data_IF_015820245187
#
_entry.id   IF_015820245187
#
_cell.length_a   1.000
_cell.length_b   1.000
_cell.length_c   1.000
_cell.angle_alpha   90.00
_cell.angle_beta   90.00
_cell.angle_gamma   90.00
#
_symmetry.space_group_name_H-M   'P 1'
#
loop_
_entity.id
_entity.type
_entity.pdbx_description
1 polymer ?
#
# COMPACT_ATOMS: atom_id res chain seq x y z
N UNK A 1 -3.30 -3.42 -5.60
CA UNK A 1 -3.30 -4.65 -4.22
C UNK A 1 -3.41 -5.87 -4.23
N UNK A 2 -2.80 -6.83 -5.47
CA UNK A 2 -2.21 -8.25 -5.48
C UNK A 2 -0.83 -8.61 -4.58
N UNK A 3 0.02 -7.71 -4.01
CA UNK A 3 0.96 -7.83 -3.71
C UNK A 3 0.72 -7.75 -2.15
N UNK A 4 -0.60 -6.89 -1.57
CA UNK A 4 -0.79 -7.21 -0.15
C UNK A 4 -1.54 -8.63 0.16
N UNK A 5 -2.40 -8.65 -1.18
CA UNK A 5 -2.72 -10.36 -0.54
C UNK A 5 -1.60 -11.20 -0.47
N UNK A 6 -0.26 -10.99 -1.44
CA UNK A 6 1.22 -12.44 -1.52
C UNK A 6 1.22 -11.81 0.50
N UNK A 7 1.37 -10.65 0.62
CA UNK A 7 2.24 -10.29 1.72
C UNK A 7 1.62 -10.62 3.15
N UNK A 8 0.53 -10.53 2.98
CA UNK A 8 -0.20 -11.48 4.30
C UNK A 8 -0.41 -12.58 3.89
N UNK A 9 -0.26 -13.27 3.32
CA UNK A 9 -0.18 -14.73 3.27
C UNK A 9 1.42 -15.33 3.51
N UNK A 10 2.17 -14.84 3.13
CA UNK A 10 3.28 -14.52 3.34
C UNK A 10 3.65 -14.37 4.88
N UNK A 11 2.79 -13.79 5.79
CA UNK A 11 3.19 -13.12 6.81
C UNK A 11 2.31 -14.43 7.80
N UNK A 12 1.19 -14.85 7.39
CA UNK A 12 0.46 -15.79 8.08
C UNK A 12 1.36 -17.05 8.31
N UNK A 13 1.22 -17.35 7.19
CA UNK A 13 2.51 -18.69 7.10
C UNK A 13 3.88 -18.68 7.86
N UNK A 14 4.38 -17.14 8.14
CA UNK A 14 5.76 -17.20 9.26
C UNK A 14 5.04 -17.16 10.57
N UNK A 15 4.17 -16.93 10.93
CA UNK A 15 3.70 -16.72 12.36
C UNK A 15 3.27 -18.15 12.43
N UNK A 16 2.69 -18.82 11.59
CA UNK A 16 2.63 -20.49 12.18
C UNK A 16 3.53 -21.28 11.80
N UNK A 17 4.63 -20.41 11.41
CA UNK A 17 6.49 -21.24 11.67
C UNK A 17 6.52 -20.94 12.77
N UNK A 18 6.87 -19.97 13.25
CA UNK A 18 6.95 -19.59 14.72
C UNK A 18 6.34 -20.17 15.69
N UNK A 19 4.70 -20.10 15.16
CA UNK A 19 4.55 -21.11 15.96
C UNK A 19 4.63 -22.73 16.35
N UNK A 20 4.87 -22.87 15.22
CA UNK A 20 5.32 -24.86 15.42
C UNK A 20 6.78 -24.51 15.61
N UNK A 21 8.00 -23.98 15.38
CA UNK A 21 8.96 -24.08 15.48
C UNK A 21 9.69 -23.47 16.88
N UNK A 22 8.97 -22.65 17.13
CA UNK A 22 9.82 -21.73 18.58
C UNK A 22 9.05 -22.38 19.63
N UNK A 23 9.68 -23.01 20.55
CA UNK A 23 9.36 -23.74 21.90
C UNK A 23 9.17 -22.65 23.06
N UNK A 24 10.42 -22.20 23.29
CA UNK A 24 10.36 -20.72 24.03
C UNK A 24 9.32 -19.99 24.13
N UNK A 25 8.85 -19.39 25.00
CA UNK A 25 7.35 -18.63 24.78
C UNK A 25 7.89 -17.21 24.61
N UNK A 26 8.70 -16.44 25.40
CA UNK A 26 9.56 -15.31 25.19
C UNK A 26 9.76 -15.05 23.80
N UNK A 27 10.60 -15.99 23.25
CA UNK A 27 11.37 -15.94 21.81
C UNK A 27 10.38 -15.78 21.06
N UNK A 28 8.91 -17.00 20.92
CA UNK A 28 8.12 -16.85 20.11
C UNK A 28 7.09 -15.66 20.22
N UNK A 29 6.70 -15.27 21.47
CA UNK A 29 6.04 -13.27 21.37
C UNK A 29 6.96 -12.61 21.33
N UNK A 30 8.45 -12.41 21.03
CA UNK A 30 9.14 -11.54 20.53
C UNK A 30 9.46 -11.13 19.72
N UNK A 31 9.55 -12.62 18.15
CA UNK A 31 9.58 -12.76 17.00
C UNK A 31 7.76 -12.08 16.39
N UNK A 32 6.67 -13.07 17.20
CA UNK A 32 5.01 -12.46 16.71
C UNK A 32 5.01 -11.16 16.87
N UNK A 33 5.56 -10.68 17.73
CA UNK A 33 5.17 -9.07 17.91
C UNK A 33 6.08 -8.08 16.60
N UNK A 34 7.23 -8.58 16.35
CA UNK A 34 8.22 -7.98 15.48
C UNK A 34 7.08 -8.17 13.88
N UNK A 35 6.73 -9.17 13.34
CA UNK A 35 6.38 -9.90 12.27
C UNK A 35 5.04 -8.89 12.38
N UNK A 36 4.14 -8.82 13.55
CA UNK A 36 3.03 -8.02 13.32
C UNK A 36 3.32 -6.19 13.15
N UNK A 37 4.99 -6.36 13.40
CA UNK A 37 4.90 -4.43 13.63
C UNK A 37 5.42 -4.03 12.21
N UNK A 38 6.06 -5.56 11.64
CA UNK A 38 6.19 -5.18 10.06
C UNK A 38 4.97 -5.13 9.33
N UNK A 39 4.12 -5.61 9.43
CA UNK A 39 3.06 -6.13 8.76
C UNK A 39 2.22 -4.19 8.89
N UNK A 40 2.14 -4.08 10.22
CA UNK A 40 1.60 -2.96 10.26
C UNK A 40 2.11 -1.48 9.45
N UNK A 41 3.66 -1.66 9.32
CA UNK A 41 4.38 -0.49 8.77
C UNK A 41 4.45 -0.88 7.33
N UNK A 42 3.72 -1.94 6.80
CA UNK A 42 4.08 -2.61 5.30
C UNK A 42 2.52 -1.42 4.79
N UNK A 43 1.60 -1.54 5.64
CA UNK A 43 0.19 -1.16 5.54
C UNK A 43 -0.02 0.39 5.21
N UNK A 44 1.21 0.91 5.72
CA UNK A 44 1.31 2.78 6.04
C UNK A 44 1.91 3.05 5.26
N UNK A 45 2.83 2.41 4.87
CA UNK A 45 3.84 2.61 3.17
C UNK A 45 2.82 2.33 2.05
N UNK A 46 2.03 1.23 2.07
CA UNK A 46 1.17 1.08 1.53
C UNK A 46 0.39 1.72 0.91
N UNK A 47 -0.35 2.78 1.87
CA UNK A 47 -1.76 4.09 2.35
C UNK A 47 -0.69 4.89 1.83
N UNK A 48 0.84 5.46 2.18
CA UNK A 48 1.43 6.56 1.61
C UNK A 48 1.73 6.73 -0.04
N UNK A 49 2.25 5.31 -0.39
CA UNK A 49 2.37 5.19 -1.98
C UNK A 49 1.07 5.35 -3.01
N UNK A 50 -0.09 4.91 -2.20
CA UNK A 50 -1.48 5.17 -3.00
C UNK A 50 -1.96 6.71 -3.07
N UNK A 51 -1.58 7.33 -1.96
CA UNK A 51 -1.86 8.61 -1.84
C UNK A 51 -1.33 9.21 -2.26
N UNK A 52 0.34 9.31 -2.24
CA UNK A 52 0.91 10.04 -3.01
C UNK A 52 0.63 9.77 -5.32
N UNK A 53 0.28 8.85 -5.25
CA UNK A 53 -0.11 7.95 -6.48
C UNK A 53 -1.39 8.97 -7.40
N UNK A 54 -2.51 9.10 -6.50
CA UNK A 54 -3.75 9.94 -6.39
C UNK A 54 -3.29 11.22 -6.62
N UNK A 55 -2.50 12.28 -5.76
CA UNK A 55 -1.79 13.25 -5.69
C UNK A 55 -1.01 13.48 -6.87
N UNK A 56 -0.55 12.71 -7.66
CA UNK A 56 0.13 12.81 -8.61
C UNK A 56 -0.43 12.99 -9.67
N UNK A 57 -1.81 11.56 -9.98
CA UNK A 57 -2.70 11.95 -11.00
C UNK A 57 -3.59 12.85 -10.98
N UNK A 58 -3.67 13.41 -9.73
CA UNK A 58 -5.19 14.44 -9.45
C UNK A 58 -4.07 15.77 -10.39
N UNK A 59 -2.93 16.00 -10.09
CA UNK A 59 -2.25 17.31 -10.44
C UNK A 59 -1.87 16.90 -12.25
N UNK A 60 -1.78 15.86 -12.68
CA UNK A 60 -1.18 15.45 -14.06
C UNK A 60 -2.60 16.08 -15.03
N UNK A 61 -3.99 15.79 -14.31
CA UNK A 61 -4.95 15.89 -14.70
C UNK A 61 -5.78 17.21 -14.54
N UNK A 62 -5.12 17.91 -13.59
CA UNK A 62 -5.80 19.49 -13.85
C UNK A 62 -4.41 20.30 -14.98
N UNK A 63 -3.28 20.03 -15.01
CA UNK A 63 -2.83 20.46 -15.39
C UNK A 63 -3.11 20.40 -17.54
N UNK A 64 -3.34 19.03 -17.66
CA UNK A 64 -3.94 18.63 -19.05
C UNK A 64 -5.72 19.53 -18.92
N UNK A 65 -6.41 19.65 -18.01
CA UNK A 65 -7.57 20.20 -18.17
C UNK A 65 -7.25 22.06 -18.15
N UNK A 66 -6.14 22.18 -18.16
CA UNK A 66 -5.85 23.91 -17.76
C UNK A 66 -5.25 24.26 -18.89
N UNK A 67 -4.37 22.74 -19.34
CA UNK A 67 -3.64 23.32 -21.15
C UNK A 67 -5.10 23.55 -21.85
N UNK A 68 -6.04 22.18 -21.69
CA UNK A 68 -6.94 22.30 -22.61
C UNK A 68 -8.23 23.21 -22.29
N UNK A 69 -7.85 24.21 -21.18
CA UNK A 69 -9.01 25.60 -21.09
C UNK A 69 -8.03 26.21 -21.81
N UNK A 70 -6.72 26.88 -21.24
CA UNK A 70 -6.01 27.47 -22.27
C UNK A 70 -5.93 27.39 -23.44
N UNK A 71 -5.89 26.33 -24.34
CA UNK A 71 -5.83 25.79 -25.83
C UNK A 71 -7.68 26.84 -26.59
N UNK A 72 -8.39 26.80 -25.40
CA UNK A 72 -10.11 27.37 -26.02
C UNK A 72 -10.59 26.25 -27.01
N UNK A 73 -10.47 24.76 -26.34
CA UNK A 73 -10.55 23.53 -26.66
C UNK A 73 -11.97 23.15 -26.16
N UNK A 74 -12.75 23.74 -25.88
CA UNK A 74 -14.44 23.57 -25.38
C UNK A 74 -15.13 24.51 -26.31
N UNK A 75 -15.95 23.40 -26.80
CA UNK A 75 -17.22 23.57 -27.97
C UNK A 75 -16.69 23.51 -29.24
N UNK A 76 -17.00 23.11 -30.14
CA UNK A 76 -18.92 22.70 -30.44
C UNK A 76 -19.32 21.58 -30.85
N UNK A 77 -20.20 20.90 -30.13
CA UNK A 77 -21.01 19.59 -30.78
C UNK A 77 -22.40 20.63 -31.35
N UNK A 78 -22.73 20.58 -32.85
CA UNK A 78 -23.56 21.19 -33.23
C UNK A 78 -24.23 20.61 -34.28
#
# INVERSE_FOLDING_TARGET
>A
MQNVNQFEQHRAALEQCVHNSVHDAETRQAMLSHIGAMGRAMHAEERTADAAMRTTHQIRRSGVLDIARAWGMTERAA
#
